data_IF_667710477605
#
_entry.id   IF_667710477605
#
_cell.length_a   1.000
_cell.length_b   1.000
_cell.length_c   1.000
_cell.angle_alpha   90.00
_cell.angle_beta   90.00
_cell.angle_gamma   90.00
#
_symmetry.space_group_name_H-M   'P 1'
#
loop_
_entity.id
_entity.type
_entity.pdbx_description
1 polymer ?
#
# COMPACT_ATOMS: atom_id res chain seq x y z
N UNK A 1 -1.04 -2.56 39.65
CA UNK A 1 -1.84 -3.28 39.67
C UNK A 1 -2.08 -4.33 38.69
N UNK A 2 -1.96 -5.76 38.76
CA UNK A 2 -1.92 -6.83 38.33
C UNK A 2 -3.19 -7.01 37.64
N UNK A 3 -3.97 -7.42 36.25
CA UNK A 3 -4.99 -7.72 35.83
C UNK A 3 -5.42 -9.35 36.06
N UNK A 4 -6.53 -9.74 36.32
CA UNK A 4 -7.11 -10.81 36.25
C UNK A 4 -7.56 -11.56 35.16
N UNK A 5 -7.33 -12.77 35.01
CA UNK A 5 -7.80 -13.82 33.66
C UNK A 5 -9.07 -13.32 33.14
N UNK A 6 -10.23 -13.15 32.15
CA UNK A 6 -11.24 -12.47 31.80
C UNK A 6 -12.08 -13.64 31.70
N UNK A 7 -11.06 -14.84 32.21
CA UNK A 7 -11.96 -16.16 31.33
C UNK A 7 -13.21 -16.63 32.50
N UNK A 8 -14.00 -17.12 32.43
CA UNK A 8 -14.78 -17.66 33.65
C UNK A 8 -13.99 -18.74 35.00
N UNK A 9 -14.52 -18.22 35.85
CA UNK A 9 -13.68 -18.72 37.14
C UNK A 9 -12.32 -18.86 37.09
N UNK A 10 -11.52 -18.03 36.45
CA UNK A 10 -10.14 -18.21 36.08
C UNK A 10 -9.79 -16.94 37.45
N UNK A 11 -8.61 -16.97 38.64
CA UNK A 11 -8.29 -16.02 39.23
C UNK A 11 -6.73 -15.85 38.67
N UNK A 12 -6.24 -16.09 37.93
CA UNK A 12 -4.82 -16.50 37.39
C UNK A 12 -4.24 -14.91 36.96
N UNK A 13 -3.54 -14.42 36.61
CA UNK A 13 -3.08 -13.63 35.96
C UNK A 13 -3.06 -13.41 34.60
N UNK A 14 -3.69 -12.38 33.66
CA UNK A 14 -4.50 -11.84 32.76
C UNK A 14 -3.20 -11.41 32.07
N UNK A 15 -1.93 -11.71 31.38
CA UNK A 15 -1.22 -10.59 30.84
C UNK A 15 -1.24 -10.92 29.40
N UNK A 16 -2.19 -11.64 28.40
CA UNK A 16 -1.82 -12.16 27.16
C UNK A 16 -3.30 -11.01 26.69
N UNK A 17 -3.00 -10.69 26.04
CA UNK A 17 -4.29 -10.00 24.90
C UNK A 17 -4.72 -11.21 24.18
N UNK A 18 -5.88 -11.00 23.79
CA UNK A 18 -7.05 -12.02 22.98
C UNK A 18 -7.71 -10.90 22.51
N UNK A 19 -8.04 -10.80 21.13
CA UNK A 19 -9.45 -10.15 20.30
C UNK A 19 -10.47 -10.52 20.85
N UNK A 20 -11.55 -9.52 21.11
CA UNK A 20 -13.73 -9.91 21.47
C UNK A 20 -13.82 -9.92 20.02
N UNK A 21 -13.31 -8.96 18.64
CA UNK A 21 -13.98 -9.27 17.68
C UNK A 21 -13.15 -8.97 16.48
N UNK A 22 -13.31 -9.71 15.23
CA UNK A 22 -11.98 -9.83 14.57
C UNK A 22 -11.82 -8.97 13.51
N UNK A 23 -12.38 -7.84 13.61
CA UNK A 23 -12.13 -6.18 12.99
C UNK A 23 -11.39 -5.28 13.83
N UNK A 24 -11.13 -4.25 13.93
CA UNK A 24 -9.65 -3.09 14.26
C UNK A 24 -10.65 -2.28 15.36
N UNK A 25 -11.83 -3.14 16.23
CA UNK A 25 -11.87 -2.76 17.52
C UNK A 25 -10.57 -3.43 18.68
N UNK A 26 -10.33 -1.99 19.16
CA UNK A 26 -8.97 -1.59 20.10
C UNK A 26 -9.24 -2.30 21.71
N UNK A 27 -10.16 -3.25 21.55
CA UNK A 27 -10.63 -4.12 22.30
C UNK A 27 -10.23 -5.25 22.85
N UNK A 28 -9.78 -5.65 23.85
CA UNK A 28 -9.27 -7.40 23.99
C UNK A 28 -9.58 -7.90 25.59
N UNK A 29 -9.90 -8.90 25.39
CA UNK A 29 -9.57 -9.63 26.50
C UNK A 29 -8.41 -9.80 26.90
N UNK A 30 -8.05 -10.07 28.49
CA UNK A 30 -6.63 -10.09 29.69
C UNK A 30 -6.77 -11.81 29.90
N UNK A 31 -6.13 -12.47 29.03
CA UNK A 31 -6.13 -14.08 29.60
C UNK A 31 -4.55 -14.20 30.05
N UNK A 32 -4.97 -15.40 30.87
CA UNK A 32 -3.81 -16.42 31.08
C UNK A 32 -2.98 -17.37 30.45
N UNK A 33 -1.83 -17.61 30.20
CA UNK A 33 -1.17 -18.64 29.31
C UNK A 33 -1.89 -19.64 28.97
N UNK A 34 -2.80 -20.38 30.17
CA UNK A 34 -4.03 -21.34 29.83
C UNK A 34 -4.77 -21.03 28.58
N UNK A 35 -5.35 -20.14 28.64
CA UNK A 35 -6.68 -20.04 28.49
C UNK A 35 -6.80 -19.04 27.06
N UNK A 36 -5.20 -18.21 26.60
CA UNK A 36 -4.95 -17.86 25.57
C UNK A 36 -4.67 -19.01 24.36
N UNK A 37 -3.97 -20.05 24.75
CA UNK A 37 -4.31 -21.28 23.90
C UNK A 37 -5.58 -21.74 23.53
N UNK A 38 -6.09 -21.75 24.52
CA UNK A 38 -7.38 -22.28 24.31
C UNK A 38 -8.28 -21.34 23.64
N UNK A 39 -8.31 -20.15 23.79
CA UNK A 39 -8.97 -19.24 23.08
C UNK A 39 -8.54 -19.36 21.09
N UNK A 40 -7.09 -19.05 21.38
CA UNK A 40 -6.51 -19.24 19.75
C UNK A 40 -6.76 -20.60 19.35
N UNK A 41 -6.94 -21.85 19.55
CA UNK A 41 -7.35 -22.84 19.63
C UNK A 41 -8.48 -22.91 18.43
N UNK A 42 -9.65 -22.24 19.45
CA UNK A 42 -11.26 -21.99 19.14
C UNK A 42 -11.02 -21.12 17.77
N UNK A 43 -10.57 -20.17 17.76
CA UNK A 43 -10.25 -18.91 16.84
C UNK A 43 -10.34 -19.11 15.82
N UNK A 44 -11.53 -18.49 15.27
CA UNK A 44 -11.60 -18.44 13.53
C UNK A 44 -11.95 -17.43 13.25
N UNK A 45 -11.19 -16.60 12.43
CA UNK A 45 -11.20 -14.74 11.79
C UNK A 45 -11.87 -14.64 10.81
N UNK A 46 -12.31 -16.38 10.04
CA UNK A 46 -13.26 -16.11 9.07
C UNK A 46 -14.49 -17.01 9.07
N UNK A 47 -14.81 -16.88 10.36
CA UNK A 47 -16.28 -17.46 11.01
C UNK A 47 -17.28 -16.93 10.58
N UNK A 48 -18.62 -16.70 10.07
CA UNK A 48 -19.66 -16.17 9.42
C UNK A 48 -19.17 -15.53 8.42
N UNK A 49 -18.32 -16.03 7.84
CA UNK A 49 -17.99 -15.17 5.81
C UNK A 49 -18.08 -16.56 5.33
N UNK A 50 -18.93 -15.92 4.15
CA UNK A 50 -19.01 -16.97 2.65
C UNK A 50 -17.43 -17.53 2.22
N UNK A 51 -17.89 -18.22 1.09
CA UNK A 51 -16.52 -18.49 0.42
C UNK A 51 -16.24 -16.79 -0.38
N UNK A 52 -16.83 -16.82 -1.14
CA UNK A 52 -16.84 -15.39 -1.54
C UNK A 52 -16.27 -13.93 -1.14
N UNK A 53 -16.30 -13.77 0.04
CA UNK A 53 -16.07 -12.80 0.97
C UNK A 53 -14.42 -13.19 1.66
N UNK A 54 -14.41 -14.67 1.78
CA UNK A 54 -12.92 -15.01 2.18
C UNK A 54 -12.09 -14.90 1.01
N UNK A 55 -12.26 -15.70 0.07
CA UNK A 55 -11.59 -15.38 -1.32
C UNK A 55 -11.33 -13.64 -1.77
N UNK A 56 -12.27 -12.69 -1.38
CA UNK A 56 -11.89 -11.25 -1.93
C UNK A 56 -10.79 -10.43 -0.85
N UNK A 57 -11.17 -11.26 0.67
CA UNK A 57 -9.99 -11.36 1.32
C UNK A 57 -8.84 -11.49 0.93
N UNK A 58 -8.46 -12.78 0.59
CA UNK A 58 -7.44 -12.96 0.28
C UNK A 58 -6.68 -12.57 -0.89
N UNK A 59 -7.54 -11.99 -1.70
CA UNK A 59 -7.23 -11.30 -2.95
C UNK A 59 -6.60 -10.12 -2.42
N UNK A 60 -7.43 -9.11 -1.75
CA UNK A 60 -6.80 -7.84 -1.35
C UNK A 60 -5.68 -7.92 -0.59
N UNK A 61 -5.38 -9.25 0.09
CA UNK A 61 -4.61 -9.49 1.66
C UNK A 61 -3.07 -9.38 0.26
N UNK A 62 -2.88 -9.81 -0.88
CA UNK A 62 -2.25 -9.83 -2.02
C UNK A 62 -1.58 -8.11 -2.25
N UNK A 63 -2.37 -7.09 -1.96
CA UNK A 63 -2.24 -5.72 -2.13
C UNK A 63 -2.22 -5.11 -0.85
N UNK A 64 -1.78 -5.68 0.19
CA UNK A 64 -1.79 -5.45 1.60
C UNK A 64 -3.23 -4.41 2.11
N UNK A 65 -4.37 -4.80 0.99
CA UNK A 65 -5.73 -3.96 1.40
C UNK A 65 -5.14 -2.61 0.66
N UNK A 66 -4.54 -2.41 0.54
CA UNK A 66 -4.28 -1.10 -0.54
C UNK A 66 -4.87 -1.14 -1.62
N UNK A 67 -5.87 -0.14 -1.70
CA UNK A 67 -6.73 -0.39 -3.22
C UNK A 67 -5.90 0.10 -4.54
N UNK A 68 -5.71 -0.73 -5.49
CA UNK A 68 -4.91 -0.42 -6.97
C UNK A 68 -6.36 -0.11 -8.00
N UNK A 69 -5.91 0.07 -9.00
CA UNK A 69 -6.13 0.94 -10.30
C UNK A 69 -5.82 -0.42 -11.37
N UNK A 70 -6.69 -0.25 -11.96
CA UNK A 70 -6.51 -1.64 -13.72
C UNK A 70 -5.67 -0.71 -14.56
N UNK A 71 -4.40 -0.91 -14.75
CA UNK A 71 -3.92 -0.12 -15.65
C UNK A 71 -4.57 0.36 -17.17
N UNK A 72 -5.51 -0.32 -17.24
CA UNK A 72 -6.87 0.09 -18.44
C UNK A 72 -7.38 1.02 -18.11
N UNK A 73 -7.88 1.69 -16.78
CA UNK A 73 -8.77 2.38 -16.64
C UNK A 73 -8.66 3.68 -17.11
N UNK A 74 -9.61 4.47 -17.82
CA UNK A 74 -9.67 5.86 -17.91
C UNK A 74 -9.41 6.63 -16.81
N UNK A 75 -9.58 6.44 -15.87
CA UNK A 75 -9.14 7.67 -14.14
C UNK A 75 -7.92 7.18 -13.94
N UNK A 76 -6.94 6.34 -14.59
CA UNK A 76 -5.62 6.19 -14.09
C UNK A 76 -4.80 7.84 -14.19
N UNK A 77 -4.74 7.85 -12.48
CA UNK A 77 -3.08 8.76 -12.74
C UNK A 77 -2.41 8.91 -13.95
N UNK A 78 -2.17 7.82 -14.32
CA UNK A 78 -1.09 7.43 -15.10
C UNK A 78 -1.54 8.19 -16.30
N UNK A 79 -3.19 7.82 -17.12
CA UNK A 79 -3.73 8.74 -18.11
C UNK A 79 -3.82 10.22 -18.05
N UNK A 80 -3.96 10.44 -16.91
CA UNK A 80 -4.07 11.85 -16.77
C UNK A 80 -2.41 12.57 -16.73
N UNK A 81 -1.95 11.69 -16.17
CA UNK A 81 -0.54 12.32 -16.60
C UNK A 81 0.08 12.37 -17.95
N UNK A 82 -0.30 11.10 -18.63
CA UNK A 82 0.40 11.38 -20.11
C UNK A 82 -0.70 12.06 -21.09
N UNK A 83 -1.65 12.37 -20.70
CA UNK A 83 -2.78 13.13 -21.34
C UNK A 83 -2.29 14.32 -21.77
N UNK A 84 -1.86 14.91 -20.21
CA UNK A 84 -1.75 15.91 -19.91
C UNK A 84 -0.17 16.43 -20.49
N UNK A 85 0.86 15.76 -19.75
CA UNK A 85 2.16 16.03 -20.56
C UNK A 85 2.13 15.92 -22.58
N UNK A 86 1.68 14.78 -23.13
CA UNK A 86 1.24 14.61 -24.63
C UNK A 86 0.22 15.98 -25.46
N UNK A 87 -0.71 16.22 -24.38
CA UNK A 87 -1.14 17.62 -25.10
C UNK A 87 -0.39 18.76 -25.22
N UNK A 88 0.23 18.91 -24.13
CA UNK A 88 1.69 20.09 -24.43
C UNK A 88 2.49 19.93 -25.49
N UNK A 89 2.48 18.73 -26.13
CA UNK A 89 3.16 18.50 -27.39
C UNK A 89 1.93 18.72 -28.67
N UNK A 90 0.73 18.79 -28.91
CA UNK A 90 -0.20 18.77 -29.84
C UNK A 90 -0.71 20.15 -29.94
N UNK A 91 -0.71 21.39 -29.48
CA UNK A 91 -0.92 22.69 -29.62
C UNK A 91 0.44 23.21 -30.62
N UNK A 92 1.06 22.18 -31.37
CA UNK A 92 2.24 22.82 -32.63
C UNK A 92 1.83 22.45 -33.99
N UNK A 93 0.41 23.16 -34.04
CA UNK A 93 -0.29 23.31 -35.47
C UNK A 93 -0.10 24.72 -35.66
N UNK A 94 2.29 25.07 -35.59
CA UNK A 94 2.87 25.64 -36.29
C UNK A 94 3.88 25.08 -36.94
N UNK A 95 4.00 24.09 -37.95
CA UNK A 95 4.99 23.53 -38.51
C UNK A 95 5.57 24.59 -39.46
N UNK A 96 7.39 24.22 -39.30
CA UNK A 96 8.10 25.17 -39.74
C UNK A 96 8.96 25.86 -39.39
N UNK A 97 9.49 25.96 -37.86
CA UNK A 97 11.14 26.37 -38.19
C UNK A 97 11.52 26.20 -37.07
N UNK A 98 11.58 24.88 -36.39
CA UNK A 98 12.44 24.92 -35.09
C UNK A 98 12.66 23.83 -35.09
N UNK A 99 13.42 22.63 -35.67
CA UNK A 99 14.33 22.36 -35.83
C UNK A 99 15.24 22.16 -35.39
N UNK A 100 15.20 22.84 -34.21
CA UNK A 100 16.58 23.15 -33.09
C UNK A 100 16.57 22.87 -31.66
N UNK A 101 15.47 22.12 -31.01
CA UNK A 101 14.61 21.86 -29.94
C UNK A 101 15.55 20.12 -29.32
N UNK A 102 16.49 19.81 -29.94
CA UNK A 102 16.91 18.76 -29.50
C UNK A 102 18.53 19.09 -29.00
N UNK A 103 18.70 20.54 -28.96
CA UNK A 103 20.06 21.34 -28.77
C UNK A 103 19.88 21.98 -27.10
N UNK A 104 18.85 21.63 -26.50
CA UNK A 104 18.95 22.69 -25.30
C UNK A 104 18.41 22.17 -24.24
N UNK A 105 18.98 20.90 -23.44
CA UNK A 105 18.38 20.31 -22.11
C UNK A 105 19.64 20.73 -21.23
N UNK A 106 19.04 21.45 -20.55
CA UNK A 106 19.31 22.71 -19.61
C UNK A 106 19.74 21.38 -18.38
N UNK A 107 20.06 20.90 -17.93
CA UNK A 107 20.21 20.65 -16.88
C UNK A 107 20.30 21.27 -15.70
N UNK A 108 19.38 21.14 -14.62
CA UNK A 108 19.73 21.95 -13.49
C UNK A 108 20.64 21.49 -12.17
N UNK A 109 20.70 21.95 -11.46
CA UNK A 109 22.17 21.41 -10.28
C UNK A 109 21.59 20.25 -9.64
N UNK A 110 20.26 20.04 -9.69
CA UNK A 110 19.99 18.82 -8.95
C UNK A 110 20.04 17.35 -9.44
N UNK A 111 19.88 17.59 -10.99
CA UNK A 111 20.07 16.62 -12.19
C UNK A 111 21.85 16.99 -12.77
N UNK A 112 22.59 17.29 -11.76
CA UNK A 112 23.75 16.95 -12.28
C UNK A 112 24.15 16.71 -11.07
N UNK A 113 23.78 16.74 -9.76
CA UNK A 113 23.61 15.99 -8.63
C UNK A 113 23.07 14.68 -8.93
N UNK A 114 22.05 14.33 -9.22
CA UNK A 114 21.44 13.09 -9.47
C UNK A 114 22.55 12.01 -10.50
N UNK A 115 22.98 12.73 -11.79
CA UNK A 115 23.69 11.76 -12.58
C UNK A 115 25.36 11.55 -12.13
N UNK A 116 25.96 12.32 -10.87
CA UNK A 116 27.21 11.43 -9.98
C UNK A 116 26.69 10.96 -8.94
N UNK A 117 25.65 10.75 -8.58
CA UNK A 117 25.09 9.64 -7.70
C UNK A 117 24.83 8.15 -8.26
N UNK A 118 24.44 8.46 -9.63
CA UNK A 118 23.82 7.78 -10.33
C UNK A 118 25.40 6.73 -11.50
N UNK A 119 26.67 7.30 -11.39
CA UNK A 119 27.27 6.92 -11.86
C UNK A 119 27.58 7.38 -13.48
N UNK A 120 26.13 8.11 -13.99
CA UNK A 120 26.50 8.40 -15.26
C UNK A 120 27.04 9.37 -16.18
N UNK A 121 27.49 9.63 -16.84
CA UNK A 121 27.86 10.90 -17.56
C UNK A 121 26.41 11.78 -18.04
N UNK A 122 26.61 12.93 -18.22
CA UNK A 122 25.96 13.69 -18.37
C UNK A 122 26.07 13.96 -20.24
N UNK A 123 24.74 13.68 -20.69
CA UNK A 123 24.65 14.16 -22.45
C UNK A 123 25.27 13.17 -22.89
N UNK A 124 25.46 11.52 -22.69
CA UNK A 124 25.83 10.78 -23.30
C UNK A 124 24.53 9.89 -24.39
N UNK A 125 24.76 10.36 -25.57
CA UNK A 125 24.02 9.76 -26.29
C UNK A 125 23.86 7.95 -26.88
N UNK A 126 22.90 7.84 -26.84
CA UNK A 126 22.31 6.27 -26.81
C UNK A 126 21.93 6.00 -28.23
#
# INVERSE_FOLDING_TARGET
>A
MKNICDWNNCNEIGEYKAPVEKDNSRKYRLLCLEHVKEFNKNWNYFSGMNDDQIMDFLKSDMTWHKPTQNFSSSDNFFKVLWNDTLKDEMDKDKFKSDYNHMSKFKFDHKDIKAFSVLGVSVGLKW
#
